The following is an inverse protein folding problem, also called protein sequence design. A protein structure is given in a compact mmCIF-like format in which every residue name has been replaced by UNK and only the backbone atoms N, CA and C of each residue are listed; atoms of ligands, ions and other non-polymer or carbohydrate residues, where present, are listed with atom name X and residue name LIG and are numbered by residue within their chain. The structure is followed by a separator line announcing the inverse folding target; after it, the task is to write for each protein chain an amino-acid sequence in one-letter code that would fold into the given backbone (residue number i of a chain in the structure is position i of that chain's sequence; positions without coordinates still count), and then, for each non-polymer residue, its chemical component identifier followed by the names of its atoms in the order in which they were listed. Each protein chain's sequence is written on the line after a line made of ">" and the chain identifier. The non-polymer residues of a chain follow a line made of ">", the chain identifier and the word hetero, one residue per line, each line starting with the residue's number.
data_IF_161506655756
#
_entry.id   IF_161506655756
#
_cell.length_a   1.000
_cell.length_b   1.000
_cell.length_c   1.000
_cell.angle_alpha   90.00
_cell.angle_beta   90.00
_cell.angle_gamma   90.00
#
_symmetry.space_group_name_H-M   'P 1'
#
loop_
_entity.id
_entity.type
_entity.pdbx_description
1 polymer ?
#
# COMPACT_ATOMS: atom_id res chain seq x y z
N UNK A 1 -16.37 -11.12 15.99
CA UNK A 1 -15.75 -11.30 14.48
C UNK A 1 -15.82 -10.18 13.51
N UNK A 2 -17.54 -10.09 13.05
CA UNK A 2 -17.91 -9.17 11.73
C UNK A 2 -17.26 -7.72 11.78
N UNK A 3 -16.71 -7.34 12.91
CA UNK A 3 -16.10 -5.98 13.52
C UNK A 3 -14.74 -5.53 12.72
N UNK A 4 -14.22 -7.30 12.91
CA UNK A 4 -12.60 -6.83 12.63
C UNK A 4 -11.99 -6.72 11.28
N UNK A 5 -13.18 -7.21 10.48
CA UNK A 5 -13.11 -7.63 9.29
C UNK A 5 -12.73 -6.39 8.42
N UNK A 6 -14.25 -6.03 8.89
CA UNK A 6 -14.16 -4.42 8.24
C UNK A 6 -13.44 -3.06 8.20
N UNK A 7 -12.27 -3.96 9.78
CA UNK A 7 -11.40 -2.95 9.59
C UNK A 7 -10.29 -2.98 8.46
N UNK A 8 -9.69 -4.24 8.49
CA UNK A 8 -8.94 -5.00 7.73
C UNK A 8 -8.47 -4.31 6.33
N UNK A 9 -9.98 -3.88 5.72
CA UNK A 9 -10.34 -3.54 4.57
C UNK A 9 -10.55 -2.17 4.51
N UNK A 10 -10.09 -1.47 5.42
CA UNK A 10 -10.64 0.10 4.80
C UNK A 10 -9.22 0.72 4.70
N UNK A 11 -7.65 -0.24 5.71
CA UNK A 11 -6.46 0.24 5.11
C UNK A 11 -6.31 0.05 3.39
N UNK A 12 -6.65 -1.60 3.12
CA UNK A 12 -6.81 -1.64 1.33
C UNK A 12 -7.70 -0.86 0.72
N UNK A 13 -8.55 -0.22 0.77
CA UNK A 13 -9.28 -0.07 -0.07
C UNK A 13 -8.70 1.91 0.43
N UNK A 14 -8.67 1.94 1.45
CA UNK A 14 -7.44 3.67 0.86
C UNK A 14 -6.53 3.69 0.39
N UNK A 15 -5.81 2.35 0.41
CA UNK A 15 -5.07 2.67 -0.71
C UNK A 15 -5.59 2.70 -2.08
N UNK A 16 -6.56 2.05 -2.34
CA UNK A 16 -7.20 1.30 -3.67
C UNK A 16 -7.69 2.81 -4.04
N UNK A 17 -8.87 3.83 -2.95
CA UNK A 17 -9.76 4.60 -2.84
C UNK A 17 -8.50 5.96 -2.97
N UNK A 18 -7.53 6.01 -2.38
CA UNK A 18 -6.14 7.36 -3.11
C UNK A 18 -5.56 7.27 -4.40
N UNK A 19 -5.50 5.59 -4.62
CA UNK A 19 -5.11 5.31 -6.18
C UNK A 19 -6.43 5.88 -7.28
N UNK A 20 -7.64 5.43 -6.79
CA UNK A 20 -8.92 6.05 -7.12
C UNK A 20 -9.06 7.20 -7.69
N UNK A 21 -9.05 7.90 -6.69
CA UNK A 21 -8.86 9.18 -6.76
C UNK A 21 -8.33 10.31 -7.51
N UNK A 22 -7.28 10.02 -7.49
CA UNK A 22 -5.88 10.39 -7.89
C UNK A 22 -6.18 9.89 -9.62
N UNK A 23 -6.69 9.11 -10.18
CA UNK A 23 -6.82 8.71 -11.21
C UNK A 23 -8.07 9.49 -11.86
N UNK A 24 -8.83 9.78 -11.74
CA UNK A 24 -10.39 10.27 -11.72
C UNK A 24 -9.74 11.82 -11.75
N UNK A 25 -9.17 12.09 -11.24
CA UNK A 25 -8.58 13.80 -11.64
C UNK A 25 -9.08 14.45 -10.27
N UNK A 26 -9.35 13.74 -9.17
CA UNK A 26 -9.53 14.67 -8.08
C UNK A 26 -8.92 15.60 -7.27
N UNK A 27 -7.73 15.54 -7.34
CA UNK A 27 -6.27 16.14 -7.74
C UNK A 27 -7.24 18.17 -8.34
N UNK A 28 -8.06 18.00 -9.05
CA UNK A 28 -8.50 19.42 -9.98
C UNK A 28 -9.24 19.71 -8.55
N UNK A 29 -10.23 19.11 -7.93
CA UNK A 29 -10.96 19.49 -7.01
C UNK A 29 -10.12 19.87 -5.52
N UNK A 30 -9.19 19.03 -5.42
CA UNK A 30 -8.51 19.50 -4.50
C UNK A 30 -7.17 21.01 -4.49
N UNK A 31 -6.90 20.93 -6.10
CA UNK A 31 -6.09 22.44 -6.29
C UNK A 31 -6.79 23.60 -5.80
N UNK A 32 -8.21 23.52 -6.02
CA UNK A 32 -9.31 25.04 -5.40
C UNK A 32 -9.05 24.96 -3.90
N UNK A 33 -8.75 23.98 -3.19
CA UNK A 33 -8.76 23.99 -1.53
C UNK A 33 -7.07 23.93 -0.93
N UNK A 34 -6.20 23.68 -2.54
CA UNK A 34 -5.00 23.63 -1.80
C UNK A 34 -4.23 24.70 -1.29
N UNK A 35 -4.16 25.95 -1.21
CA UNK A 35 -3.12 26.66 -0.90
C UNK A 35 -2.59 27.37 0.04
N UNK A 36 -3.55 26.37 1.33
CA UNK A 36 -3.47 26.65 2.30
C UNK A 36 -3.41 25.66 3.88
N UNK A 37 -4.39 24.17 3.14
CA UNK A 37 -4.47 23.04 3.93
C UNK A 37 -3.52 22.21 3.48
N UNK A 38 -2.18 22.16 2.03
CA UNK A 38 -1.73 21.22 1.65
C UNK A 38 -0.90 21.00 2.53
N UNK A 39 0.11 22.12 2.69
CA UNK A 39 1.51 21.89 3.82
C UNK A 39 0.96 21.48 4.97
N UNK A 40 0.23 22.06 5.52
CA UNK A 40 -0.12 20.82 7.02
C UNK A 40 -0.59 19.53 7.13
N UNK A 41 -1.43 19.35 6.00
CA UNK A 41 -1.54 17.71 5.35
C UNK A 41 -0.15 17.35 5.58
N UNK A 42 0.48 17.49 4.61
CA UNK A 42 1.93 17.07 4.08
C UNK A 42 2.80 17.15 5.57
N UNK A 43 2.87 18.47 6.32
CA UNK A 43 3.71 18.18 7.51
C UNK A 43 2.93 16.91 8.02
N UNK A 44 2.32 17.00 8.53
CA UNK A 44 1.24 16.48 9.27
C UNK A 44 1.68 14.69 8.67
N UNK A 45 1.86 14.19 7.46
CA UNK A 45 1.68 13.08 7.21
C UNK A 45 3.25 12.84 6.98
N UNK A 46 4.14 13.64 7.42
CA UNK A 46 5.70 13.48 7.15
C UNK A 46 5.97 12.91 8.76
N UNK A 47 5.21 13.88 9.96
CA UNK A 47 5.64 13.27 11.01
C UNK A 47 4.94 12.28 11.94
N UNK A 48 3.61 11.78 10.89
CA UNK A 48 3.13 10.37 11.44
C UNK A 48 3.45 9.64 10.47
N UNK A 49 4.62 9.49 8.95
CA UNK A 49 4.94 8.67 8.41
C UNK A 49 6.39 8.22 9.50
N UNK A 50 6.65 8.76 10.55
CA UNK A 50 8.10 8.69 11.02
C UNK A 50 7.78 7.14 12.18
N UNK A 51 6.27 7.14 12.37
CA UNK A 51 5.89 5.93 13.13
C UNK A 51 5.92 4.45 12.56
N UNK A 52 6.35 4.20 11.03
CA UNK A 52 6.46 3.54 9.93
C UNK A 52 7.80 3.35 9.93
N UNK A 53 8.62 4.12 9.71
CA UNK A 53 10.15 4.31 10.11
C UNK A 53 10.72 5.35 9.40
N UNK A 54 11.70 5.33 9.15
CA UNK A 54 12.85 6.28 8.51
C UNK A 54 12.90 6.72 6.83
N UNK A 55 12.35 7.32 6.74
CA UNK A 55 11.98 7.77 5.32
C UNK A 55 13.09 8.95 4.72
N UNK A 56 14.07 9.40 5.28
CA UNK A 56 14.91 10.56 5.05
C UNK A 56 15.73 10.13 4.10
N UNK A 57 16.20 8.67 3.68
CA UNK A 57 16.79 8.46 2.60
C UNK A 57 16.49 8.20 1.02
N UNK A 58 15.19 8.42 0.89
CA UNK A 58 14.32 8.35 0.02
C UNK A 58 14.81 9.29 -1.34
N UNK A 59 14.98 8.70 -2.15
CA UNK A 59 14.78 9.45 -3.70
C UNK A 59 13.92 10.52 -3.57
N UNK A 60 14.16 11.86 -4.04
CA UNK A 60 13.44 13.34 -4.85
C UNK A 60 12.08 12.54 -5.12
N UNK A 61 11.80 11.41 -5.94
CA UNK A 61 10.95 11.21 -6.87
C UNK A 61 9.79 10.60 -5.90
N UNK A 62 9.88 10.47 -4.80
CA UNK A 62 9.19 9.99 -4.18
C UNK A 62 8.83 10.68 -2.73
N UNK A 63 7.57 10.89 -2.76
CA UNK A 63 6.46 12.14 -1.84
C UNK A 63 5.74 10.95 -0.92
N UNK A 64 6.05 11.63 0.71
CA UNK A 64 5.07 10.75 1.64
C UNK A 64 3.35 11.51 1.07
N UNK A 65 2.46 10.55 0.40
CA UNK A 65 1.20 11.21 -0.20
C UNK A 65 0.37 11.44 1.45
N UNK A 66 0.57 10.42 1.92
CA UNK A 66 -0.69 10.55 3.40
C UNK A 66 -0.68 9.40 4.39
N UNK A 67 -0.88 9.42 5.38
CA UNK A 67 -0.80 8.62 6.84
C UNK A 67 -2.51 8.48 6.96
N UNK A 68 -3.03 7.13 7.30
CA UNK A 68 -3.45 6.79 7.71
C UNK A 68 -4.07 6.36 9.14
N UNK A 69 -4.63 6.47 9.96
CA UNK A 69 -4.96 5.67 10.95
C UNK A 69 -6.53 5.23 11.55
N UNK A 70 -7.23 4.42 11.16
CA UNK A 70 -8.24 3.92 11.22
C UNK A 70 -8.55 2.29 11.77
N UNK A 71 -9.33 2.34 12.54
CA UNK A 71 -9.88 0.95 13.31
C UNK A 71 -8.30 -0.04 13.88
N UNK A 72 -6.90 0.81 14.73
CA UNK A 72 -6.27 -0.10 15.21
C UNK A 72 -5.16 -0.44 13.58
N UNK A 73 -5.24 -0.17 12.63
CA UNK A 73 -4.91 0.05 11.40
C UNK A 73 -4.18 1.23 11.03
N UNK A 74 -2.61 1.01 10.90
CA UNK A 74 -2.25 2.78 10.73
C UNK A 74 -1.76 2.40 9.04
N UNK A 75 -1.22 3.01 8.31
CA UNK A 75 -0.45 2.75 6.96
C UNK A 75 0.27 4.24 6.80
N UNK A 76 0.89 4.17 6.06
CA UNK A 76 2.04 5.16 4.80
C UNK A 76 1.60 4.41 3.85
N UNK A 77 1.24 5.77 3.39
CA UNK A 77 1.79 5.77 1.45
C UNK A 77 2.48 6.75 0.95
N UNK A 78 2.98 6.07 0.22
CA UNK A 78 3.93 7.03 -0.94
C UNK A 78 3.99 6.82 -2.53
N UNK A 79 4.07 7.92 -2.84
CA UNK A 79 3.93 7.69 -4.30
C UNK A 79 5.29 8.62 -4.99
N UNK A 80 5.57 7.13 -6.06
CA UNK A 80 6.52 7.85 -7.35
C UNK A 80 5.75 9.11 -8.04
N UNK A 81 6.53 10.10 -7.98
CA UNK A 81 5.95 11.00 -8.74
C UNK A 81 6.10 11.06 -10.60
N UNK A 82 6.59 10.37 -10.95
CA UNK A 82 6.85 10.18 -12.19
C UNK A 82 6.02 8.99 -12.85
N UNK A 83 5.83 7.77 -11.99
CA UNK A 83 5.17 6.66 -12.90
C UNK A 83 3.44 6.57 -12.32
N UNK A 84 3.34 7.66 -10.85
CA UNK A 84 2.12 7.47 -9.97
C UNK A 84 2.22 6.38 -9.25
N UNK A 85 3.27 5.15 -9.07
CA UNK A 85 3.17 3.90 -8.82
C UNK A 85 3.07 4.34 -7.13
N UNK A 86 1.62 3.90 -6.42
CA UNK A 86 2.06 4.06 -4.91
C UNK A 86 2.77 2.63 -3.96
N UNK A 87 3.54 3.13 -3.39
CA UNK A 87 3.74 2.59 -2.28
C UNK A 87 2.98 2.20 -0.26
N UNK A 88 2.84 1.74 0.08
CA UNK A 88 2.10 1.71 1.23
C UNK A 88 2.77 0.76 2.05
N UNK A 89 3.25 1.11 3.57
CA UNK A 89 3.40 0.07 4.53
C UNK A 89 2.25 0.23 5.35
N UNK A 90 1.63 -0.72 6.01
CA UNK A 90 0.75 -1.15 6.59
C UNK A 90 0.78 -1.97 8.17
N UNK A 91 0.79 -1.02 9.27
CA UNK A 91 1.31 -1.68 10.42
C UNK A 91 -0.44 -1.85 11.13
N UNK A 92 -0.13 -2.82 12.01
CA UNK A 92 -1.51 -3.19 12.42
C UNK A 92 -1.18 -3.74 14.26
N UNK A 93 -1.80 -3.05 15.40
CA UNK A 93 -1.51 -3.31 16.17
C UNK A 93 -1.94 -4.58 17.27
N UNK A 94 -2.85 -5.09 16.91
CA UNK A 94 -3.71 -6.35 16.90
C UNK A 94 -3.35 -7.81 15.98
N UNK A 95 -3.58 -8.02 14.92
CA UNK A 95 -3.31 -8.87 14.14
C UNK A 95 -2.45 -8.33 12.80
N UNK A 96 -1.70 -8.89 12.86
CA UNK A 96 -1.16 -9.00 10.76
C UNK A 96 -2.38 -9.41 10.01
N UNK A 97 -2.07 -8.39 9.04
CA UNK A 97 -3.15 -8.62 7.88
C UNK A 97 -2.31 -10.21 7.10
N UNK A 98 -1.32 -10.42 6.51
CA UNK A 98 -0.87 -11.39 6.28
C UNK A 98 0.77 -11.38 6.79
N UNK A 99 0.94 -12.40 7.13
CA UNK A 99 2.18 -13.03 7.69
C UNK A 99 3.60 -13.10 6.42
N UNK A 100 4.40 -13.49 6.85
CA UNK A 100 5.83 -13.86 6.18
C UNK A 100 5.32 -15.29 5.75
N UNK A 101 4.43 -16.44 6.13
CA UNK A 101 4.07 -17.57 6.05
C UNK A 101 2.83 -17.58 5.02
N UNK A 102 2.09 -16.63 4.96
CA UNK A 102 0.98 -16.22 4.42
C UNK A 102 1.21 -15.89 2.70
N UNK A 103 2.62 -15.04 2.92
CA UNK A 103 3.01 -14.68 1.48
C UNK A 103 3.65 -15.85 0.49
N UNK A 104 3.93 -16.75 1.79
CA UNK A 104 5.05 -18.00 0.74
C UNK A 104 3.58 -18.71 0.57
N UNK A 105 2.54 -18.92 0.80
CA UNK A 105 1.54 -19.72 0.90
C UNK A 105 1.05 -20.06 -0.38
N UNK A 106 0.33 -21.32 -1.03
CA UNK A 106 -0.16 -21.22 -1.70
C UNK A 106 -1.71 -20.59 -1.97
N UNK A 107 -2.00 -21.15 -1.14
CA UNK A 107 -3.48 -20.00 -1.02
C UNK A 107 -3.52 -18.73 -0.79
N UNK A 108 -2.22 -17.84 -1.32
CA UNK A 108 -2.37 -16.04 -1.23
C UNK A 108 -3.14 -15.94 -2.25
N UNK A 109 -3.53 -16.53 -3.30
CA UNK A 109 -4.56 -16.05 -4.27
C UNK A 109 -5.45 -15.80 -3.85
N UNK A 110 -6.58 -17.11 -3.18
CA UNK A 110 -7.43 -17.51 -2.28
C UNK A 110 -7.80 -16.47 -1.12
N UNK A 111 -6.88 -16.30 -0.40
CA UNK A 111 -6.47 -15.32 0.54
C UNK A 111 -6.94 -13.93 0.03
N UNK A 112 -6.22 -13.35 -0.75
CA UNK A 112 -6.22 -12.00 -1.55
C UNK A 112 -7.54 -11.33 -2.02
N UNK A 113 -7.88 -12.55 -2.80
CA UNK A 113 -9.33 -12.80 -3.45
C UNK A 113 -10.80 -12.65 -2.53
N UNK A 114 -10.31 -13.32 -1.24
CA UNK A 114 -11.52 -13.14 0.13
C UNK A 114 -11.37 -12.00 0.23
N UNK A 115 -10.13 -11.44 1.11
CA UNK A 115 -9.73 -9.77 1.62
C UNK A 115 -10.83 -8.40 0.14
N UNK A 116 -10.39 -8.83 -0.89
CA UNK A 116 -11.06 -7.95 -2.20
C UNK A 116 -12.70 -8.27 -2.10
N UNK A 117 -12.94 -8.98 -2.21
CA UNK A 117 -14.77 -9.85 -2.21
C UNK A 117 -15.70 -9.61 -1.05
N UNK A 118 -14.67 -9.88 0.21
CA UNK A 118 -15.46 -9.49 1.73
C UNK A 118 -16.19 -7.58 1.48
N UNK A 119 -15.44 -7.39 0.84
CA UNK A 119 -15.29 -5.21 0.27
C UNK A 119 -16.19 -4.77 -0.94
N UNK A 120 -16.66 -5.58 -0.91
CA UNK A 120 -17.44 -5.27 -2.32
C UNK A 120 -18.76 -3.93 -1.88
N UNK A 121 -18.23 -3.42 -1.07
CA UNK A 121 -19.12 -2.49 -0.40
C UNK A 121 -19.04 -1.35 -0.49
N UNK A 122 -17.74 -0.70 -1.75
CA UNK A 122 -17.72 0.14 -2.06
C UNK A 122 -17.05 0.84 -2.98
N UNK A 123 -17.33 1.03 -4.15
CA UNK A 123 -16.98 2.03 -5.42
C UNK A 123 -15.87 1.37 -6.21
N UNK A 124 -15.02 0.44 -5.65
CA UNK A 124 -13.95 -0.12 -6.59
C UNK A 124 -13.79 -1.64 -6.47
N UNK A 125 -13.87 -2.35 -6.54
CA UNK A 125 -13.80 -4.13 -6.11
C UNK A 125 -12.69 -4.86 -7.57
N UNK A 126 -12.07 -5.26 -6.61
CA UNK A 126 -10.88 -6.10 -7.18
C UNK A 126 -11.24 -7.60 -7.49
N UNK A 127 -10.87 -8.13 -9.08
CA UNK A 127 -11.18 -9.67 -8.76
C UNK A 127 -9.83 -10.16 -9.68
N UNK A 128 -10.53 -11.46 -10.05
CA UNK A 128 -9.18 -11.80 -11.19
C UNK A 128 -7.75 -11.59 -10.23
N UNK A 129 -7.41 -12.00 -9.14
CA UNK A 129 -6.16 -11.68 -8.78
C UNK A 129 -5.44 -12.91 -9.12
N UNK A 130 -4.52 -12.73 -9.45
CA UNK A 130 -3.69 -13.82 -9.72
C UNK A 130 -2.00 -13.93 -9.43
N UNK A 131 -1.14 -14.50 -8.50
CA UNK A 131 -0.03 -14.29 -8.07
C UNK A 131 1.29 -14.76 -9.26
N UNK A 132 1.34 -13.84 -10.04
CA UNK A 132 2.77 -14.36 -11.56
C UNK A 132 3.92 -14.17 -10.93
N UNK A 133 4.07 -14.33 -9.89
CA UNK A 133 6.22 -14.32 -9.37
C UNK A 133 5.91 -14.39 -7.68
N UNK A 134 6.91 -14.97 -7.55
CA UNK A 134 7.40 -14.79 -6.04
C UNK A 134 8.81 -14.56 -6.16
N UNK A 135 9.46 -13.89 -5.13
CA UNK A 135 11.06 -13.13 -4.89
C UNK A 135 11.18 -12.79 -3.65
N UNK A 136 12.43 -12.24 -3.57
CA UNK A 136 12.44 -11.93 -2.11
C UNK A 136 13.10 -10.61 -2.64
N UNK A 137 12.87 -9.45 -1.60
CA UNK A 137 13.65 -8.09 -1.53
C UNK A 137 13.79 -7.82 0.14
N UNK A 138 14.35 -6.43 -0.09
CA UNK A 138 14.62 -5.56 1.11
C UNK A 138 13.60 -4.70 1.22
N UNK A 139 13.34 -4.87 2.88
CA UNK A 139 12.99 -4.07 3.21
C UNK A 139 13.13 -3.74 4.69
N UNK A 140 13.49 -2.49 5.37
CA UNK A 140 13.97 -2.28 6.42
C UNK A 140 15.45 -2.87 6.71
N UNK A 141 16.02 -3.30 5.64
CA UNK A 141 17.61 -3.66 5.63
C UNK A 141 17.27 -5.25 5.73
N UNK A 142 15.82 -5.83 5.95
CA UNK A 142 16.30 -7.53 5.69
C UNK A 142 16.02 -7.89 4.29
N UNK A 143 15.79 -9.30 4.11
CA UNK A 143 15.55 -9.86 2.82
C UNK A 143 14.33 -10.60 3.58
N UNK A 144 13.34 -10.16 2.49
CA UNK A 144 12.04 -11.06 2.82
C UNK A 144 11.21 -11.44 1.51
N UNK A 145 10.61 -12.46 1.50
CA UNK A 145 9.54 -12.84 0.02
C UNK A 145 8.47 -12.07 0.40
N UNK A 146 8.81 -11.74 -0.93
CA UNK A 146 7.42 -10.85 -1.53
C UNK A 146 6.83 -12.09 -3.08
N UNK A 147 5.01 -11.76 -3.13
CA UNK A 147 4.18 -12.19 -4.17
C UNK A 147 4.10 -10.88 -5.02
N UNK A 148 4.59 -11.13 -5.94
CA UNK A 148 3.43 -10.43 -7.10
C UNK A 148 3.03 -10.86 -7.84
N UNK A 149 1.46 -9.96 -7.93
CA UNK A 149 0.60 -9.98 -8.67
C UNK A 149 -0.18 -9.01 -9.77
N UNK A 150 -1.27 -9.59 -10.42
CA UNK A 150 -1.97 -8.62 -11.15
C UNK A 150 -3.51 -9.02 -10.88
N UNK A 151 -4.03 -8.54 -10.95
CA UNK A 151 -5.58 -8.18 -10.55
C UNK A 151 -6.38 -7.16 -11.60
N UNK A 152 -7.26 -7.64 -11.49
CA UNK A 152 -8.25 -6.18 -12.72
C UNK A 152 -9.37 -5.62 -10.98
N UNK A 153 -9.47 -4.42 -11.73
CA UNK A 153 -10.49 -3.24 -11.18
C UNK A 153 -11.56 -3.13 -11.96
N UNK A 154 -13.11 -3.09 -11.18
CA UNK A 154 -13.74 -2.09 -11.78
C UNK A 154 -13.86 -0.67 -11.36
N UNK A 155 -14.50 0.15 -11.73
CA UNK A 155 -14.29 1.89 -11.88
C UNK A 155 -13.30 2.59 -11.58
N UNK A 156 -11.90 1.97 -11.87
CA UNK A 156 -10.86 2.73 -12.24
C UNK A 156 -11.20 3.10 -13.60
N UNK A 157 -10.30 4.18 -14.01
CA UNK A 157 -10.08 4.47 -15.57
C UNK A 157 -9.58 3.89 -16.10
N UNK A 158 -8.60 2.54 -15.72
CA UNK A 158 -7.69 1.59 -16.34
C UNK A 158 -8.18 0.35 -15.42
N UNK A 159 -8.55 -0.57 -16.27
CA UNK A 159 -9.08 -1.65 -15.46
C UNK A 159 -7.67 -3.03 -15.09
N UNK A 160 -6.37 -2.80 -15.14
CA UNK A 160 -5.79 -4.02 -15.17
C UNK A 160 -4.19 -3.32 -13.98
N UNK A 161 -4.44 -3.90 -12.63
CA UNK A 161 -3.39 -3.14 -11.88
C UNK A 161 -1.96 -4.40 -11.91
N UNK A 162 -1.33 -3.50 -11.48
CA UNK A 162 -0.10 -5.10 -11.25
C UNK A 162 0.36 -4.41 -9.81
N UNK A 163 0.91 -5.34 -9.47
CA UNK A 163 1.56 -5.07 -7.37
C UNK A 163 2.21 -6.00 -6.82
N UNK A 164 2.64 -5.40 -6.17
CA UNK A 164 4.07 -7.09 -4.80
C UNK A 164 2.66 -6.58 -3.61
N UNK A 165 3.10 -7.86 -2.42
CA UNK A 165 2.59 -7.70 -1.44
C UNK A 165 3.23 -8.37 -0.56
N UNK A 166 4.50 -8.02 0.60
CA UNK A 166 5.72 -8.76 0.97
C UNK A 166 5.07 -8.37 2.76
N UNK A 167 5.14 -9.32 3.65
CA UNK A 167 5.46 -9.00 5.41
C UNK A 167 7.06 -8.97 5.77
N UNK A 168 7.05 -7.94 6.98
CA UNK A 168 8.26 -7.99 7.52
C UNK A 168 7.86 -7.86 8.61
N UNK A 169 8.81 -8.53 9.86
CA UNK A 169 9.03 -8.35 10.74
C UNK A 169 9.87 -7.10 11.46
N UNK A 170 9.31 -6.36 12.39
CA UNK A 170 10.32 -5.03 12.91
C UNK A 170 11.48 -5.99 13.70
N UNK A 171 12.05 -4.58 14.48
CA UNK A 171 12.72 -5.21 15.76
C UNK A 171 11.66 -5.10 16.49
N UNK A 172 11.03 -4.52 17.52
CA UNK A 172 9.59 -4.97 18.07
C UNK A 172 9.28 -6.11 18.01
N UNK A 173 9.26 -6.60 17.09
CA UNK A 173 8.60 -8.04 16.82
C UNK A 173 6.86 -7.98 15.86
N UNK A 174 6.72 -6.91 15.79
CA UNK A 174 5.26 -6.16 15.03
C UNK A 174 5.90 -6.64 13.50
N UNK A 175 4.71 -7.27 12.66
CA UNK A 175 4.11 -7.56 11.53
C UNK A 175 4.08 -6.37 10.80
N UNK A 176 4.82 -5.68 9.90
CA UNK A 176 4.52 -4.93 8.87
C UNK A 176 3.73 -5.61 7.14
N UNK A 177 2.51 -5.01 6.76
CA UNK A 177 2.30 -5.63 5.69
C UNK A 177 3.07 -4.50 4.65
N UNK A 178 3.62 -4.29 3.52
CA UNK A 178 4.57 -3.70 2.54
C UNK A 178 3.69 -4.36 1.16
N UNK A 179 2.67 -2.97 0.45
CA UNK A 179 2.23 -3.35 -0.65
C UNK A 179 3.20 -2.02 -1.83
N UNK A 180 3.14 -2.78 -3.09
CA UNK A 180 3.47 -1.62 -3.99
C UNK A 180 2.25 -1.97 -5.14
N UNK A 181 1.68 -0.74 -5.63
CA UNK A 181 0.51 -1.05 -6.87
C UNK A 181 0.93 -0.20 -7.85
N UNK A 182 0.20 -0.52 -9.00
CA UNK A 182 0.33 0.92 -10.37
C UNK A 182 -0.65 0.21 -10.84
N UNK A 183 -1.35 1.22 -12.12
CA UNK A 183 -1.80 0.82 -13.29
C UNK A 183 -0.86 -0.53 -14.27
N UNK A 184 -1.00 -1.63 -14.58
CA UNK A 184 -0.26 -2.76 -14.65
C UNK A 184 0.93 -2.55 -16.08
N UNK A 185 0.58 -1.30 -16.67
CA UNK A 185 1.90 -0.93 -18.01
C UNK A 185 2.61 0.12 -17.35
N UNK A 186 2.42 0.76 -16.16
CA UNK A 186 3.15 1.43 -15.43
C UNK A 186 4.11 0.72 -14.11
N UNK A 187 3.68 -0.48 -13.99
CA UNK A 187 4.08 -1.04 -13.20
C UNK A 187 5.61 -1.01 -12.98
N UNK A 188 6.28 -1.21 -12.04
CA UNK A 188 8.02 -0.98 -11.88
C UNK A 188 8.57 -2.00 -10.47
N UNK A 189 9.21 -2.84 -10.83
CA UNK A 189 9.44 -3.57 -9.43
C UNK A 189 11.04 -2.82 -9.50
N UNK A 190 11.73 -2.23 -10.01
CA UNK A 190 12.68 -1.53 -9.67
C UNK A 190 12.79 -0.06 -8.64
N UNK A 191 11.11 0.39 -9.14
CA UNK A 191 10.32 1.59 -8.02
C UNK A 191 10.67 0.88 -6.94
N UNK A 192 9.83 -0.03 -6.71
CA UNK A 192 9.37 -0.53 -5.65
C UNK A 192 10.59 -0.84 -4.59
N UNK A 193 11.76 -1.68 -5.78
CA UNK A 193 12.63 -1.98 -4.54
C UNK A 193 13.45 -1.07 -4.06
N UNK A 194 13.56 0.32 -4.70
CA UNK A 194 14.05 1.25 -4.32
C UNK A 194 13.34 1.99 -3.01
N UNK A 195 12.13 1.82 -3.28
CA UNK A 195 11.45 2.68 -2.18
C UNK A 195 11.84 1.77 -0.73
N UNK A 196 11.59 0.76 -1.17
CA UNK A 196 11.74 -0.21 0.20
C UNK A 196 12.92 -0.37 0.61
N UNK A 197 14.01 -0.61 0.19
CA UNK A 197 15.35 -0.32 0.20
C UNK A 197 15.85 0.56 0.76
N UNK A 198 15.29 2.16 0.86
CA UNK A 198 16.10 3.12 1.05
C UNK A 198 14.67 3.28 2.31
N UNK A 199 13.88 2.77 3.16
CA UNK A 199 13.29 3.00 4.53
C UNK A 199 13.72 1.95 5.16
N UNK A 200 14.34 2.50 6.23
CA UNK A 200 15.02 1.50 7.30
C UNK A 200 14.18 1.76 8.62
N UNK A 201 14.26 0.79 9.50
CA UNK A 201 13.35 1.12 11.67
C UNK A 201 14.05 2.33 11.68
N UNK A 202 13.39 2.73 12.82
CA UNK A 202 13.81 4.00 13.85
C UNK A 202 14.63 3.68 15.01
#
# INVERSE_FOLDING_TARGET
>A
MFRLIKIIFNAFLIVLAIIGFNAIGGQKYVEMAKTNITNFIQERAQENAKKFGNFSNLHEEFEIDNTVNLFGYRAVIAEHKVSGQKMCIVDSKRKPLLTKSDIQSADLEKQLQELADKFKYQAIALHEIKITNRGTMKIYGQTVPYAKFEAKANKLPFSDLAGIVASVTTSDGSEKLAIAVSEKKKYSQLVTDEFYKNVTEN
#
